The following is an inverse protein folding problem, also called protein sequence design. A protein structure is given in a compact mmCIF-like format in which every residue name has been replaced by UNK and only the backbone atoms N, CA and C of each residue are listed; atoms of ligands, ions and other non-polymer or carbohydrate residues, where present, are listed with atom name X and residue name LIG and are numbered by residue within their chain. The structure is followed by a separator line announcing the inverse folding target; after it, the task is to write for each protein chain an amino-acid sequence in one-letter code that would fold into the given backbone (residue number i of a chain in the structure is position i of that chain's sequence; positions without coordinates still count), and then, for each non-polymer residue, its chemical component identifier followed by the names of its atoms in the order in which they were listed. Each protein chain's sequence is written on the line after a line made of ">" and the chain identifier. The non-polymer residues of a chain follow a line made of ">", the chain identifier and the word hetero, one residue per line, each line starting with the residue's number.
data_IF_203159443841
#
_entry.id   IF_203159443841
#
_cell.length_a   1.000
_cell.length_b   1.000
_cell.length_c   1.000
_cell.angle_alpha   90.00
_cell.angle_beta   90.00
_cell.angle_gamma   90.00
#
_symmetry.space_group_name_H-M   'P 1'
#
loop_
_entity.id
_entity.type
_entity.pdbx_description
1 polymer ?
#
# COMPACT_ATOMS: atom_id res chain seq x y z
N UNK A 1 39.11 -37.92 -24.61
CA UNK A 1 39.60 -36.89 -23.81
C UNK A 1 38.98 -35.60 -23.47
N UNK A 2 38.30 -35.07 -22.68
CA UNK A 2 37.10 -33.56 -22.66
C UNK A 2 37.77 -33.29 -21.84
N UNK A 3 37.81 -31.83 -22.46
CA UNK A 3 38.43 -30.93 -21.81
C UNK A 3 37.00 -29.88 -21.82
N UNK A 4 36.63 -29.85 -20.23
CA UNK A 4 35.71 -28.78 -19.72
C UNK A 4 35.88 -27.50 -19.92
N UNK A 5 35.73 -26.81 -20.48
CA UNK A 5 35.64 -24.92 -20.22
C UNK A 5 34.33 -24.55 -19.01
N UNK A 6 35.08 -24.70 -17.89
CA UNK A 6 34.20 -23.93 -17.16
C UNK A 6 33.69 -22.26 -17.45
N UNK A 7 32.52 -22.44 -17.58
CA UNK A 7 32.15 -21.10 -17.70
C UNK A 7 31.53 -20.52 -16.01
N UNK A 8 32.53 -19.83 -15.62
CA UNK A 8 32.09 -19.08 -14.03
C UNK A 8 30.87 -18.06 -14.56
N UNK A 9 29.49 -17.88 -14.21
CA UNK A 9 28.71 -17.09 -14.39
C UNK A 9 28.53 -16.43 -13.22
N UNK A 10 29.22 -14.93 -13.14
CA UNK A 10 28.85 -14.39 -11.77
C UNK A 10 27.42 -13.50 -11.67
N UNK A 11 26.81 -14.37 -10.73
CA UNK A 11 25.15 -13.54 -10.32
C UNK A 11 25.35 -12.37 -9.91
N UNK A 12 25.54 -11.12 -10.47
CA UNK A 12 25.66 -9.60 -9.79
C UNK A 12 24.29 -9.92 -8.90
N UNK A 13 24.06 -9.16 -7.78
CA UNK A 13 23.05 -9.33 -6.58
C UNK A 13 22.56 -8.14 -6.73
N UNK A 14 21.34 -7.74 -7.52
CA UNK A 14 20.98 -5.85 -7.94
C UNK A 14 20.45 -6.08 -6.61
N UNK A 15 20.69 -5.45 -5.68
CA UNK A 15 20.36 -5.02 -4.57
C UNK A 15 19.32 -3.81 -4.99
N UNK A 16 17.97 -3.97 -4.93
CA UNK A 16 16.86 -2.70 -5.01
C UNK A 16 17.06 -2.39 -3.59
N UNK A 17 17.44 -0.56 -4.06
CA UNK A 17 17.10 0.22 -3.09
C UNK A 17 15.99 0.25 -2.16
N UNK A 18 16.08 -0.26 -1.05
CA UNK A 18 14.92 0.15 0.16
C UNK A 18 14.69 1.59 0.06
N UNK A 19 13.85 2.15 -0.34
CA UNK A 19 13.35 3.36 0.24
C UNK A 19 12.76 3.52 1.26
N UNK A 20 13.77 4.46 1.68
CA UNK A 20 13.97 4.58 2.87
C UNK A 20 12.38 5.53 3.60
N UNK A 21 11.37 5.30 4.18
CA UNK A 21 10.24 6.01 4.95
C UNK A 21 10.83 7.46 5.34
N UNK A 22 9.44 8.81 4.99
CA UNK A 22 10.02 9.94 5.41
C UNK A 22 10.01 9.72 6.96
N UNK A 23 10.69 10.83 7.57
CA UNK A 23 11.12 11.07 9.29
C UNK A 23 9.87 10.95 9.59
N UNK A 24 8.95 12.63 9.26
CA UNK A 24 7.62 12.72 10.13
C UNK A 24 6.52 11.82 9.83
N UNK A 25 6.29 11.12 8.44
CA UNK A 25 5.78 9.81 8.70
C UNK A 25 6.10 8.84 9.69
N UNK A 26 7.10 8.12 10.09
CA UNK A 26 7.81 7.12 10.82
C UNK A 26 7.38 7.89 12.16
N UNK A 27 7.40 8.99 12.53
CA UNK A 27 7.76 9.41 14.04
C UNK A 27 5.97 9.76 14.58
N UNK A 28 4.90 10.16 12.77
CA UNK A 28 3.56 10.02 13.42
C UNK A 28 3.18 8.58 13.61
N UNK A 29 3.51 8.00 12.66
CA UNK A 29 3.17 6.55 12.85
C UNK A 29 3.86 5.41 14.65
N UNK A 30 5.07 5.86 14.74
CA UNK A 30 5.14 5.46 16.31
C UNK A 30 4.54 6.13 17.28
N UNK A 31 4.01 6.96 17.36
CA UNK A 31 3.03 7.35 18.08
C UNK A 31 1.26 6.87 18.10
N UNK A 32 1.13 5.83 17.22
CA UNK A 32 -0.25 5.03 16.98
C UNK A 32 -0.29 4.16 18.27
N UNK A 33 -1.44 3.63 18.57
CA UNK A 33 -1.71 2.19 18.91
C UNK A 33 -1.71 1.55 17.51
N UNK A 34 -0.92 0.22 18.18
CA UNK A 34 -0.56 -0.85 17.03
C UNK A 34 -1.72 -0.96 16.16
N UNK A 35 -3.27 -1.19 16.60
CA UNK A 35 -4.04 -1.14 14.90
C UNK A 35 -3.90 -0.27 13.93
N UNK A 36 -4.52 0.85 15.33
CA UNK A 36 -4.07 2.01 13.86
C UNK A 36 -2.41 2.33 12.98
N UNK A 37 -1.48 1.92 13.71
CA UNK A 37 -0.44 1.74 13.11
C UNK A 37 -0.62 0.80 11.97
N UNK A 38 -0.83 -0.36 12.23
CA UNK A 38 -1.06 -1.37 11.02
C UNK A 38 -1.62 -1.02 9.64
N UNK A 39 -2.95 0.01 10.04
CA UNK A 39 -3.95 0.32 9.17
C UNK A 39 -3.37 1.54 8.28
N UNK A 40 -2.22 2.77 8.90
CA UNK A 40 -2.29 3.88 8.62
C UNK A 40 -0.72 3.22 7.49
N UNK A 41 0.25 2.44 8.08
CA UNK A 41 0.96 2.42 7.68
C UNK A 41 1.18 1.47 6.40
N UNK A 42 0.02 0.40 6.26
CA UNK A 42 -0.53 -0.24 5.07
C UNK A 42 -1.06 0.72 3.87
N UNK A 43 -2.25 2.08 4.60
CA UNK A 43 -2.68 3.29 3.44
C UNK A 43 -1.56 3.72 3.45
N UNK A 44 -0.20 4.06 3.76
CA UNK A 44 0.79 5.03 3.22
C UNK A 44 0.97 4.74 1.85
N UNK A 45 1.55 3.09 2.66
CA UNK A 45 2.56 2.19 1.31
C UNK A 45 1.18 2.00 -0.07
N UNK A 46 0.04 2.06 -0.01
CA UNK A 46 -0.76 2.01 -0.53
C UNK A 46 -1.24 3.27 -1.61
N UNK A 47 -0.62 4.20 -0.61
CA UNK A 47 -0.73 5.38 -2.03
C UNK A 47 0.69 5.72 -2.50
N UNK A 48 2.03 5.62 -2.18
CA UNK A 48 2.74 5.19 -3.05
C UNK A 48 3.13 4.24 -3.92
N UNK A 49 2.73 3.15 -3.56
CA UNK A 49 2.58 1.75 -4.73
C UNK A 49 1.64 2.20 -5.82
N UNK A 50 0.59 2.91 -5.47
CA UNK A 50 -0.21 3.34 -6.65
C UNK A 50 0.27 4.40 -7.65
N UNK A 51 1.02 5.62 -6.89
CA UNK A 51 1.85 6.56 -7.41
C UNK A 51 3.07 6.30 -8.19
N UNK A 52 3.24 5.26 -7.69
CA UNK A 52 4.83 4.81 -7.99
C UNK A 52 4.45 3.91 -9.59
N UNK A 53 3.39 3.40 -9.27
CA UNK A 53 3.31 1.70 -10.52
C UNK A 53 2.38 2.34 -11.69
N UNK A 54 1.59 3.02 -11.29
CA UNK A 54 0.97 3.64 -12.47
C UNK A 54 1.08 5.40 -12.38
N UNK A 55 1.26 5.53 -13.06
CA UNK A 55 1.46 7.57 -13.71
C UNK A 55 0.17 8.34 -13.87
N UNK A 56 -0.87 7.98 -14.09
CA UNK A 56 -2.20 8.18 -14.23
C UNK A 56 -2.42 8.82 -12.74
N UNK A 57 -2.37 7.91 -11.82
CA UNK A 57 -2.71 8.44 -10.58
C UNK A 57 -1.66 9.14 -9.90
N UNK A 58 -2.07 9.96 -8.86
CA UNK A 58 -1.67 10.75 -8.02
C UNK A 58 -2.45 10.80 -6.81
N UNK A 59 -1.68 9.45 -6.04
CA UNK A 59 -2.88 9.28 -4.94
C UNK A 59 -2.08 9.57 -3.27
N UNK A 60 -3.46 10.49 -2.64
CA UNK A 60 -3.10 11.21 -1.81
C UNK A 60 -4.20 11.30 -0.48
N UNK A 61 -5.06 9.53 -0.95
CA UNK A 61 -5.75 9.49 0.74
C UNK A 61 -6.11 8.58 0.09
N UNK A 62 -6.41 7.24 1.50
CA UNK A 62 -7.15 6.46 1.49
C UNK A 62 -8.46 6.38 2.41
N UNK A 63 -9.29 5.48 2.38
CA UNK A 63 -10.28 5.39 3.14
C UNK A 63 -10.98 3.99 3.25
N UNK A 64 -10.14 3.10 4.33
CA UNK A 64 -9.86 1.71 3.82
C UNK A 64 -11.71 1.13 4.16
N UNK A 65 -12.24 1.95 4.56
CA UNK A 65 -13.91 1.24 5.16
C UNK A 65 -15.24 2.35 4.29
N UNK A 66 -14.97 2.32 3.38
CA UNK A 66 -15.38 2.87 2.32
C UNK A 66 -16.69 2.63 2.10
N UNK A 67 -16.56 1.26 1.77
CA UNK A 67 -17.87 0.44 1.04
C UNK A 67 -18.25 -1.24 1.82
N UNK A 68 -16.94 -1.23 2.98
CA UNK A 68 -17.10 -3.14 3.82
C UNK A 68 -16.09 -2.16 4.58
N UNK A 69 -16.24 -3.08 6.12
CA UNK A 69 -15.49 -3.18 7.58
C UNK A 69 -14.50 -3.50 6.78
N UNK A 70 -12.81 -3.12 6.98
CA UNK A 70 -11.44 -3.98 6.84
C UNK A 70 -11.96 -4.98 8.38
N UNK A 71 -11.06 -6.07 7.24
CA UNK A 71 -11.00 -7.60 8.36
C UNK A 71 -9.27 -7.12 8.94
N UNK A 72 -9.43 -7.33 10.00
CA UNK A 72 -8.06 -6.92 11.19
C UNK A 72 -7.55 -8.32 11.58
N UNK A 73 -6.08 -8.32 11.45
CA UNK A 73 -5.29 -9.52 11.97
C UNK A 73 -4.36 -9.08 12.71
N UNK A 74 -3.43 -9.35 13.43
CA UNK A 74 -2.06 -9.23 14.57
C UNK A 74 -0.97 -8.60 14.01
N UNK A 75 -0.95 -8.63 12.48
CA UNK A 75 0.16 -8.01 11.96
C UNK A 75 -0.56 -7.86 9.93
N UNK A 76 -1.64 -7.94 9.75
CA UNK A 76 -2.19 -7.94 8.56
C UNK A 76 -3.63 -7.10 8.87
N UNK A 77 -3.88 -6.87 7.45
CA UNK A 77 -5.46 -5.84 7.45
C UNK A 77 -6.10 -6.50 5.56
N UNK A 78 -7.06 -6.73 5.88
CA UNK A 78 -7.79 -6.96 4.48
C UNK A 78 -8.94 -5.63 4.64
N UNK A 79 -8.84 -5.23 3.35
CA UNK A 79 -9.92 -4.02 3.04
C UNK A 79 -10.47 -4.81 1.57
N UNK A 80 -11.59 -5.27 2.02
CA UNK A 80 -12.38 -5.03 0.70
C UNK A 80 -13.53 -4.66 -0.41
N UNK A 81 -13.42 -3.45 0.39
CA UNK A 81 -13.93 -2.04 -0.01
C UNK A 81 -13.72 -1.09 0.46
N UNK A 82 -11.96 -0.64 0.38
CA UNK A 82 -11.97 1.26 0.33
C UNK A 82 -12.12 1.38 -1.31
N UNK A 83 -11.55 3.03 -0.62
CA UNK A 83 -11.99 3.86 -1.56
C UNK A 83 -10.15 4.47 -1.53
N UNK A 84 -9.28 5.18 -2.36
CA UNK A 84 -8.30 5.90 -2.60
C UNK A 84 -8.82 7.03 -3.81
N UNK A 85 -8.17 8.26 -3.09
CA UNK A 85 -8.29 9.73 -4.16
C UNK A 85 -7.30 9.90 -5.18
N UNK A 86 -6.89 10.18 -6.01
CA UNK A 86 -6.28 10.89 -6.84
C UNK A 86 -6.73 12.13 -7.44
N UNK A 87 -6.50 13.37 -7.74
CA UNK A 87 -6.30 14.52 -8.44
C UNK A 87 -8.05 14.70 -8.22
N UNK A 88 -8.40 14.76 -6.93
CA UNK A 88 -9.65 14.88 -6.85
C UNK A 88 -10.87 13.95 -7.05
N UNK A 89 -10.39 13.17 -7.30
CA UNK A 89 -11.40 11.53 -7.66
C UNK A 89 -11.18 10.39 -6.54
N UNK A 90 -12.31 9.96 -6.60
CA UNK A 90 -12.41 8.82 -5.31
C UNK A 90 -12.62 7.74 -6.41
N UNK A 91 -11.95 6.62 -6.24
CA UNK A 91 -11.66 5.44 -7.10
C UNK A 91 -12.10 4.05 -5.83
N UNK A 92 -12.59 3.28 -6.58
CA UNK A 92 -12.74 1.97 -5.82
C UNK A 92 -11.50 1.16 -5.79
N UNK A 93 -11.15 0.43 -4.03
CA UNK A 93 -10.11 -0.19 -3.83
C UNK A 93 -10.34 -1.08 -3.27
N UNK A 94 -9.52 -2.71 -3.71
CA UNK A 94 -9.78 -3.89 -2.45
C UNK A 94 -7.59 -3.91 -2.12
N UNK A 95 -7.44 -4.23 -0.95
CA UNK A 95 -6.49 -4.44 -0.48
C UNK A 95 -6.22 -5.49 0.67
N UNK A 96 -5.00 -6.04 0.36
CA UNK A 96 -4.32 -6.92 1.96
C UNK A 96 -3.21 -6.42 1.81
N UNK A 97 -2.62 -6.12 2.71
CA UNK A 97 -1.68 -5.56 3.40
C UNK A 97 -0.58 -6.80 4.73
N UNK A 98 0.37 -7.06 4.94
CA UNK A 98 1.06 -7.59 5.48
C UNK A 98 2.27 -6.97 6.43
N UNK A 99 2.11 -6.59 7.55
CA UNK A 99 3.62 -6.12 8.03
C UNK A 99 4.22 -6.92 8.96
N UNK A 100 5.80 -6.27 9.28
CA UNK A 100 6.37 -7.17 10.39
C UNK A 100 5.82 -6.81 12.15
N UNK A 101 5.87 -7.28 12.89
CA UNK A 101 5.32 -6.85 14.04
C UNK A 101 5.52 -5.98 15.00
N UNK A 102 6.12 -5.34 14.55
CA UNK A 102 6.17 -3.35 15.07
C UNK A 102 5.40 -2.39 13.77
N UNK A 103 4.92 -3.27 12.79
CA UNK A 103 3.86 -2.69 12.01
C UNK A 103 4.90 -1.36 11.18
N UNK A 104 6.36 -1.25 11.18
CA UNK A 104 6.73 -0.39 10.71
C UNK A 104 7.34 -0.67 8.99
N UNK A 105 7.03 -1.98 8.75
CA UNK A 105 8.04 -2.49 7.64
C UNK A 105 6.54 -3.24 6.89
N UNK A 106 6.47 -3.21 5.65
CA UNK A 106 5.37 -3.73 5.03
C UNK A 106 6.00 -4.84 3.84
N UNK A 107 5.58 -6.10 4.86
CA UNK A 107 6.42 -7.22 4.08
C UNK A 107 5.44 -7.96 2.64
N UNK A 108 3.88 -7.41 2.50
CA UNK A 108 3.21 -7.59 1.47
C UNK A 108 2.44 -6.78 1.25
N UNK A 109 2.25 -6.28 -0.10
CA UNK A 109 1.05 -5.87 0.02
C UNK A 109 0.27 -5.87 -1.78
N UNK A 110 -0.88 -6.41 -1.61
CA UNK A 110 -1.81 -6.57 -3.12
C UNK A 110 -3.21 -5.93 -2.72
N UNK A 111 -3.26 -5.18 -4.10
CA UNK A 111 -4.17 -4.54 -4.16
C UNK A 111 -4.70 -4.60 -5.59
N UNK A 112 -6.42 -3.78 -5.82
CA UNK A 112 -6.77 -3.56 -7.31
C UNK A 112 -7.45 -2.12 -7.12
N UNK A 113 -7.44 -1.49 -8.11
CA UNK A 113 -8.20 -0.84 -8.33
C UNK A 113 -9.30 -1.11 -9.73
N UNK A 114 -10.78 -0.11 -9.07
CA UNK A 114 -11.52 -0.34 -9.78
C UNK A 114 -12.10 0.70 -10.19
N UNK A 115 -13.55 0.87 -10.74
CA UNK A 115 -13.93 2.00 -10.74
C UNK A 115 -14.07 3.37 -10.10
N UNK A 116 -13.75 4.30 -11.08
CA UNK A 116 -14.07 5.97 -10.17
C UNK A 116 -15.34 5.97 -9.67
N UNK A 117 -15.41 6.42 -8.71
CA UNK A 117 -17.03 6.63 -7.68
C UNK A 117 -17.21 7.89 -8.34
N UNK A 118 -18.66 7.73 -8.68
CA UNK A 118 -19.45 9.31 -9.20
C UNK A 118 -19.46 10.09 -8.10
N UNK A 119 -19.55 11.26 -7.88
CA UNK A 119 -19.41 12.74 -7.48
C UNK A 119 -20.61 12.54 -6.18
N UNK A 120 -21.84 12.33 -7.03
CA UNK A 120 -22.93 12.21 -6.61
C UNK A 120 -22.95 11.12 -5.19
N UNK A 121 -22.27 9.81 -5.69
CA UNK A 121 -22.10 9.21 -4.40
C UNK A 121 -21.26 9.30 -2.80
N UNK A 122 -20.65 9.96 -3.39
CA UNK A 122 -19.23 10.44 -2.05
C UNK A 122 -19.81 10.62 -0.91
N UNK A 123 -21.01 11.29 -0.32
CA UNK A 123 -21.72 11.59 0.63
C UNK A 123 -22.11 10.01 1.59
N UNK A 124 -22.56 8.98 0.63
CA UNK A 124 -22.93 7.81 1.06
C UNK A 124 -21.99 6.72 1.37
N UNK A 125 -20.79 7.13 1.49
CA UNK A 125 -18.90 6.79 1.24
C UNK A 125 -18.35 7.72 2.22
N UNK A 126 -18.79 8.62 2.65
CA UNK A 126 -17.85 9.36 3.58
C UNK A 126 -16.63 9.90 3.06
N UNK A 127 -16.87 10.20 1.51
CA UNK A 127 -15.93 10.67 0.83
C UNK A 127 -16.06 12.04 0.46
N UNK A 128 -15.44 13.14 0.81
CA UNK A 128 -14.94 14.47 0.51
C UNK A 128 -13.37 15.12 -0.11
N UNK A 129 -13.80 16.14 -0.82
CA UNK A 129 -12.26 16.78 -1.15
C UNK A 129 -11.82 17.52 0.48
#
# INVERSE_FOLDING_TARGET
>A
MNKLFSAVLAWTIVAWPASAMDSALRAGLLKLDPQTRLEQRCDAEILDRITRDDHKYKADRVVAYAFATPEMGADAIKSPGAAFRSKGQWYRLKFKCETAPDHMEVLQLRYRIGDEIPESDWPKYNLYN
#
